data_IF_305256960109
#
_entry.id   IF_305256960109
#
_cell.length_a   1.000
_cell.length_b   1.000
_cell.length_c   1.000
_cell.angle_alpha   90.00
_cell.angle_beta   90.00
_cell.angle_gamma   90.00
#
_symmetry.space_group_name_H-M   'P 1'
#
loop_
_entity.id
_entity.type
_entity.pdbx_description
1 polymer ?
#
# COMPACT_ATOMS: atom_id res chain seq x y z
N UNK A 1 12.78 19.55 56.77
CA UNK A 1 12.36 18.93 55.69
C UNK A 1 12.88 19.41 54.55
N UNK A 2 13.75 19.01 53.77
CA UNK A 2 14.77 20.25 53.04
C UNK A 2 14.11 20.33 51.60
N UNK A 3 14.08 21.82 51.11
CA UNK A 3 12.99 22.02 50.01
C UNK A 3 14.04 21.64 48.38
N UNK A 4 15.20 21.15 48.52
CA UNK A 4 16.11 20.00 47.64
C UNK A 4 15.20 18.98 47.75
N UNK A 5 15.50 18.52 49.36
CA UNK A 5 15.04 16.62 49.18
C UNK A 5 12.95 16.61 48.44
N UNK A 6 12.62 17.52 48.38
CA UNK A 6 11.38 17.42 47.60
C UNK A 6 11.81 17.62 46.72
N UNK A 7 12.39 18.31 45.76
CA UNK A 7 12.72 18.60 44.51
C UNK A 7 13.55 16.98 43.96
N UNK A 8 14.23 16.71 44.86
CA UNK A 8 14.75 15.63 44.71
C UNK A 8 14.14 14.25 44.11
N UNK A 9 13.43 14.55 45.39
CA UNK A 9 12.16 13.28 45.33
C UNK A 9 10.86 13.32 43.96
N UNK A 10 10.84 14.46 44.04
CA UNK A 10 9.97 14.96 42.65
C UNK A 10 10.44 14.25 41.51
N UNK A 11 11.70 14.96 41.19
CA UNK A 11 12.31 14.23 40.01
C UNK A 11 12.90 12.93 40.15
N UNK A 12 13.36 11.80 41.35
CA UNK A 12 12.90 10.38 41.16
C UNK A 12 11.24 9.99 40.78
N UNK A 13 10.56 10.30 41.37
CA UNK A 13 9.57 9.78 40.84
C UNK A 13 8.83 10.32 39.10
N UNK A 14 9.40 11.63 38.82
CA UNK A 14 9.29 11.83 36.99
C UNK A 14 10.01 10.86 36.54
N UNK A 15 11.12 10.52 36.79
CA UNK A 15 12.19 9.14 36.33
C UNK A 15 11.17 8.18 36.56
N UNK A 16 11.01 7.66 37.51
CA UNK A 16 9.94 6.71 37.74
C UNK A 16 8.64 6.24 36.87
N UNK A 17 7.95 7.69 36.26
CA UNK A 17 7.16 7.52 35.95
C UNK A 17 7.44 7.69 33.98
N UNK A 18 8.71 7.57 33.65
CA UNK A 18 9.21 7.87 32.33
C UNK A 18 9.50 6.42 32.22
N UNK A 19 9.78 5.35 32.81
CA UNK A 19 10.45 4.12 32.88
C UNK A 19 9.48 2.98 32.65
N UNK A 20 7.74 2.91 31.82
CA UNK A 20 7.11 2.23 31.19
C UNK A 20 6.61 2.60 30.05
N UNK A 21 7.62 2.96 29.12
CA UNK A 21 8.39 2.65 27.71
C UNK A 21 8.74 2.19 26.96
N UNK A 22 9.29 1.04 27.56
CA UNK A 22 10.36 -0.35 27.14
C UNK A 22 9.21 -0.90 26.17
N UNK A 23 9.86 -0.97 25.01
CA UNK A 23 9.29 -2.03 24.37
C UNK A 23 9.11 -3.60 24.73
N UNK A 24 8.33 -3.59 25.55
CA UNK A 24 8.29 -4.70 26.21
C UNK A 24 8.13 -6.26 25.07
N UNK A 25 9.32 -7.28 24.73
CA UNK A 25 8.99 -8.32 24.05
C UNK A 25 7.32 -8.82 24.60
N UNK A 26 6.57 -9.35 23.29
CA UNK A 26 5.43 -9.97 23.50
C UNK A 26 4.87 -11.10 23.09
N UNK A 27 5.26 -12.05 23.57
CA UNK A 27 5.26 -13.36 23.01
C UNK A 27 4.21 -13.64 22.22
N UNK A 28 2.44 -13.33 23.14
CA UNK A 28 1.76 -13.50 22.88
C UNK A 28 0.80 -12.15 21.43
N UNK A 29 2.19 -11.22 20.98
CA UNK A 29 1.52 -11.08 19.45
C UNK A 29 2.43 -11.78 18.43
N UNK A 30 3.75 -12.63 18.83
CA UNK A 30 4.38 -13.38 18.00
C UNK A 30 3.45 -14.89 17.42
N UNK A 31 3.11 -15.35 19.19
CA UNK A 31 2.02 -16.72 18.81
C UNK A 31 0.79 -16.17 18.21
N UNK A 32 -0.05 -14.68 18.18
CA UNK A 32 -0.96 -14.32 16.94
C UNK A 32 -0.15 -14.65 15.82
N UNK A 33 0.92 -14.51 15.45
CA UNK A 33 1.09 -14.06 13.73
C UNK A 33 0.74 -15.29 12.84
N UNK A 34 -0.09 -14.60 11.93
CA UNK A 34 -0.28 -15.37 10.14
C UNK A 34 0.11 -15.06 9.43
N UNK A 35 1.12 -15.51 8.35
CA UNK A 35 1.64 -14.64 6.90
C UNK A 35 0.47 -14.93 6.25
N UNK A 36 -0.41 -13.57 5.95
CA UNK A 36 -0.90 -13.23 4.67
C UNK A 36 -0.48 -12.99 3.64
N UNK A 37 -1.55 -13.32 2.31
CA UNK A 37 -1.33 -13.31 1.23
C UNK A 37 -2.05 -11.26 1.08
N UNK A 38 -2.81 -10.89 2.18
CA UNK A 38 -3.05 -9.50 1.83
C UNK A 38 -3.55 -9.13 3.07
N UNK A 39 -3.77 -7.45 3.23
CA UNK A 39 -4.31 -6.76 4.31
C UNK A 39 -5.25 -6.11 4.23
N UNK A 40 -6.25 -5.57 5.06
CA UNK A 40 -7.64 -4.84 5.20
C UNK A 40 -7.15 -3.51 4.33
N UNK A 41 -7.67 -2.97 3.53
CA UNK A 41 -7.65 -1.66 2.46
C UNK A 41 -8.38 -0.88 3.06
N UNK A 42 -9.83 -1.16 3.55
CA UNK A 42 -10.98 -0.66 4.03
C UNK A 42 -10.83 -0.43 5.49
N UNK A 43 -11.82 0.82 6.59
CA UNK A 43 -12.37 0.26 7.74
C UNK A 43 -13.33 -0.76 7.65
N UNK A 44 -13.95 -1.10 6.61
CA UNK A 44 -15.08 -2.45 6.68
C UNK A 44 -14.08 -3.60 6.67
N UNK A 45 -13.45 -3.78 5.66
CA UNK A 45 -12.65 -5.31 5.52
C UNK A 45 -11.60 -5.11 6.80
N UNK A 46 -11.47 -3.90 7.25
CA UNK A 46 -10.32 -4.33 8.94
C UNK A 46 -11.28 -4.72 9.96
N UNK A 47 -12.72 -4.19 9.98
CA UNK A 47 -13.59 -4.56 10.91
C UNK A 47 -14.21 -6.02 10.57
N UNK A 48 -13.98 -6.76 9.52
CA UNK A 48 -14.34 -8.12 9.48
C UNK A 48 -12.67 -8.74 9.61
N UNK A 49 -11.90 -8.44 9.33
CA UNK A 49 -10.65 -9.14 9.82
C UNK A 49 -10.63 -9.12 11.36
N UNK A 50 -10.86 -7.99 11.85
CA UNK A 50 -10.23 -7.73 13.18
C UNK A 50 -10.93 -8.58 14.07
N UNK A 51 -12.39 -8.47 13.51
CA UNK A 51 -13.44 -9.30 14.06
C UNK A 51 -13.20 -11.06 14.04
N UNK A 52 -12.79 -11.55 12.72
CA UNK A 52 -12.45 -12.97 12.80
C UNK A 52 -11.17 -13.28 13.89
N UNK A 53 -10.49 -12.37 13.42
CA UNK A 53 -9.28 -12.80 14.45
C UNK A 53 -9.04 -13.30 15.77
N UNK A 54 -9.98 -11.61 16.35
CA UNK A 54 -10.89 -11.76 17.85
C UNK A 54 -9.17 -11.25 18.87
N UNK A 55 -8.95 -10.34 18.71
CA UNK A 55 -7.93 -9.53 19.34
C UNK A 55 -8.17 -9.34 21.03
N UNK A 56 -9.67 -8.91 20.84
CA UNK A 56 -10.16 -8.99 22.16
C UNK A 56 -9.96 -10.20 23.06
N UNK A 57 -10.56 -10.93 22.59
CA UNK A 57 -10.39 -12.45 23.66
C UNK A 57 -9.23 -12.43 23.89
N UNK A 58 -8.03 -11.94 23.09
CA UNK A 58 -7.07 -12.76 23.44
C UNK A 58 -6.29 -11.87 24.14
N UNK A 59 -6.73 -10.50 24.51
CA UNK A 59 -6.33 -9.12 25.39
C UNK A 59 -5.84 -9.28 26.62
N UNK A 60 -7.34 -10.41 27.06
CA UNK A 60 -7.08 -10.64 28.48
C UNK A 60 -6.35 -11.95 29.01
N UNK A 61 -5.49 -12.09 28.39
CA UNK A 61 -4.32 -13.65 28.67
C UNK A 61 -2.78 -13.05 28.51
N UNK A 62 -3.05 -11.81 27.44
CA UNK A 62 -1.36 -10.94 27.59
C UNK A 62 -0.95 -9.79 28.46
N UNK A 63 0.46 -9.53 29.01
CA UNK A 63 0.80 -9.20 29.89
C UNK A 63 1.55 -8.17 29.36
N UNK A 64 1.71 -8.09 27.66
CA UNK A 64 2.41 -7.19 27.47
C UNK A 64 1.72 -5.57 27.17
N UNK A 65 0.60 -5.41 27.25
CA UNK A 65 -0.07 -3.84 27.94
C UNK A 65 -1.82 -3.72 27.92
N UNK A 66 -1.96 -2.94 27.92
CA UNK A 66 -3.63 -2.74 28.36
C UNK A 66 -4.34 -3.11 27.47
N UNK A 67 -5.83 -3.48 27.97
CA UNK A 67 -6.64 -4.40 27.40
C UNK A 67 -6.88 -3.74 25.90
N UNK A 68 -7.30 -2.13 26.20
CA UNK A 68 -7.82 -1.91 25.11
C UNK A 68 -6.50 -1.23 23.77
N UNK A 69 -5.47 -1.39 23.95
CA UNK A 69 -4.43 -1.60 23.35
C UNK A 69 -3.84 -2.47 22.21
N UNK A 70 -4.04 -3.69 22.91
CA UNK A 70 -4.38 -4.80 22.06
C UNK A 70 -4.83 -5.25 21.24
N UNK A 71 -4.53 -4.64 19.67
CA UNK A 71 -5.52 -4.40 18.86
C UNK A 71 -5.02 -5.64 17.33
N UNK A 72 -5.91 -5.87 16.56
CA UNK A 72 -5.47 -6.28 15.27
C UNK A 72 -4.76 -5.40 14.71
N UNK A 73 -3.36 -6.58 13.58
CA UNK A 73 -2.70 -4.99 12.65
C UNK A 73 -2.77 -6.38 11.65
N UNK A 74 -2.70 -5.56 10.35
CA UNK A 74 -2.04 -5.88 9.58
C UNK A 74 -1.29 -5.10 8.90
N UNK A 75 0.32 -6.08 8.68
CA UNK A 75 1.06 -4.49 8.08
C UNK A 75 2.35 -5.43 7.74
N UNK A 76 3.29 -4.90 7.17
CA UNK A 76 4.94 -6.01 6.70
C UNK A 76 5.47 -6.16 7.58
N UNK A 77 6.36 -7.62 7.70
CA UNK A 77 7.40 -7.75 8.84
C UNK A 77 8.77 -6.54 8.68
N UNK A 78 9.39 -7.24 9.57
CA UNK A 78 10.80 -6.76 9.41
C UNK A 78 11.55 -6.32 8.26
N UNK A 79 11.54 -7.39 7.37
CA UNK A 79 12.03 -7.61 6.24
C UNK A 79 11.30 -7.23 4.89
N UNK A 80 10.32 -6.42 5.20
CA UNK A 80 9.31 -6.08 4.12
C UNK A 80 9.26 -6.97 2.89
N UNK A 81 9.01 -8.36 3.24
CA UNK A 81 8.91 -9.24 2.20
C UNK A 81 7.56 -10.02 2.56
N UNK A 82 7.08 -9.70 3.42
CA UNK A 82 5.63 -11.03 4.01
C UNK A 82 4.72 -9.20 4.65
N UNK A 83 3.58 -9.94 4.68
CA UNK A 83 2.37 -9.34 5.28
C UNK A 83 2.25 -10.18 6.23
N UNK A 84 1.85 -9.47 7.69
CA UNK A 84 1.54 -10.65 9.02
C UNK A 84 0.06 -9.59 9.32
N UNK A 85 -0.98 -10.63 9.97
CA UNK A 85 -1.87 -10.71 10.87
C UNK A 85 -1.50 -10.64 12.26
N UNK A 86 -1.79 -10.23 13.26
CA UNK A 86 -1.13 -10.29 14.56
C UNK A 86 -2.20 -9.71 15.53
N UNK A 87 -2.27 -9.56 16.53
CA UNK A 87 -2.86 -9.30 17.97
C UNK A 87 -1.91 -8.44 18.73
N UNK A 88 -1.75 -7.21 18.39
CA UNK A 88 -0.26 -6.84 19.06
C UNK A 88 -0.61 -5.33 19.59
N UNK A 89 -0.10 -4.59 21.02
CA UNK A 89 -0.25 -3.68 21.58
C UNK A 89 0.09 -2.21 20.68
N UNK A 90 -1.01 -1.42 20.02
CA UNK A 90 -0.97 -0.61 19.40
C UNK A 90 -0.11 0.59 19.71
N UNK A 91 0.82 0.99 19.14
CA UNK A 91 1.50 1.99 18.80
C UNK A 91 1.61 3.40 17.84
N UNK A 92 2.01 4.71 18.38
CA UNK A 92 1.60 5.51 17.97
C UNK A 92 3.06 5.69 16.54
N UNK A 93 2.80 5.67 15.39
CA UNK A 93 3.69 5.80 14.10
C UNK A 93 4.29 6.78 14.11
N UNK A 94 5.52 7.28 13.59
CA UNK A 94 6.12 8.67 13.45
C UNK A 94 6.50 8.57 12.29
N UNK A 95 5.83 9.14 10.93
CA UNK A 95 6.78 9.34 9.79
C UNK A 95 7.29 8.18 9.03
N UNK A 96 6.82 7.07 9.08
CA UNK A 96 7.19 6.06 8.97
C UNK A 96 6.32 4.82 8.39
N UNK A 97 6.11 3.92 7.72
CA UNK A 97 5.16 2.55 7.58
C UNK A 97 5.33 2.00 8.98
N UNK A 98 4.11 1.24 9.26
CA UNK A 98 3.81 0.41 10.26
C UNK A 98 5.01 -0.82 10.23
N UNK A 99 4.88 -1.29 10.97
CA UNK A 99 5.60 -2.76 10.62
C UNK A 99 5.17 -4.11 11.97
N UNK A 100 5.57 -5.46 11.60
CA UNK A 100 5.56 -6.17 12.71
C UNK A 100 7.07 -6.55 12.99
N UNK A 101 7.65 -6.01 14.04
CA UNK A 101 9.06 -7.60 14.22
C UNK A 101 9.05 -8.33 14.82
N UNK A 102 8.92 -9.59 14.32
CA UNK A 102 8.55 -10.50 15.07
C UNK A 102 9.66 -11.06 15.71
N UNK A 103 10.81 -10.60 15.97
CA UNK A 103 12.32 -10.67 17.02
C UNK A 103 12.22 -10.05 18.24
N UNK A 104 11.60 -8.91 17.97
CA UNK A 104 11.58 -7.75 19.02
C UNK A 104 9.55 -8.01 19.43
N UNK A 105 8.59 -8.92 18.85
CA UNK A 105 7.88 -9.07 19.24
C UNK A 105 6.51 -8.09 19.26
N UNK A 106 7.17 -6.75 18.80
CA UNK A 106 6.52 -5.88 18.57
C UNK A 106 6.05 -4.75 17.52
N UNK A 107 4.90 -3.92 17.59
CA UNK A 107 4.40 -3.14 16.70
C UNK A 107 5.14 -2.00 16.24
N UNK A 108 6.51 -1.75 15.27
CA UNK A 108 6.99 0.03 15.47
C UNK A 108 7.56 0.56 14.21
N UNK A 109 8.10 1.49 13.62
CA UNK A 109 8.26 2.25 12.68
C UNK A 109 9.02 1.29 12.33
N UNK A 110 9.24 1.45 11.05
CA UNK A 110 9.65 0.46 10.14
C UNK A 110 11.07 1.38 9.30
N UNK A 111 12.30 1.67 9.97
CA UNK A 111 12.96 2.79 10.05
C UNK A 111 13.89 3.30 8.28
N UNK A 112 14.10 2.18 7.36
CA UNK A 112 13.99 1.94 6.25
C UNK A 112 12.90 2.62 5.37
N UNK A 113 11.64 2.61 5.64
CA UNK A 113 10.89 3.01 4.93
C UNK A 113 10.43 4.61 5.55
N UNK A 114 11.00 5.63 5.66
CA UNK A 114 10.32 7.09 5.82
C UNK A 114 9.26 7.61 5.00
N UNK A 115 7.82 8.21 5.60
CA UNK A 115 7.09 8.63 4.80
C UNK A 115 7.59 10.04 4.25
N UNK A 116 7.15 10.46 2.70
CA UNK A 116 7.71 11.87 2.05
C UNK A 116 6.75 12.06 1.39
N UNK A 117 6.73 13.43 0.55
CA UNK A 117 5.47 13.72 -0.27
C UNK A 117 5.25 12.96 -1.38
N UNK A 118 6.31 12.10 -1.89
CA UNK A 118 6.16 11.35 -2.80
C UNK A 118 6.35 9.86 -2.66
N UNK A 119 6.84 9.76 -1.87
CA UNK A 119 6.41 7.54 -1.56
C UNK A 119 7.60 7.22 -0.27
N UNK A 120 7.15 6.37 0.62
CA UNK A 120 5.47 6.55 0.71
C UNK A 120 4.68 7.10 1.02
N UNK A 121 3.58 7.95 1.14
CA UNK A 121 2.80 8.83 1.57
C UNK A 121 2.00 8.10 2.69
N UNK A 122 2.52 8.64 3.93
CA UNK A 122 1.32 8.01 5.21
C UNK A 122 2.20 9.35 5.81
N UNK A 123 0.69 9.01 6.95
CA UNK A 123 0.58 11.04 8.17
C UNK A 123 1.79 10.52 8.75
N UNK A 124 2.40 11.85 9.23
CA UNK A 124 3.38 12.13 9.85
C UNK A 124 2.96 11.49 11.17
N UNK A 125 2.01 11.35 11.91
CA UNK A 125 1.31 10.42 12.98
C UNK A 125 0.32 9.65 12.56
N UNK A 126 -0.02 8.59 13.25
CA UNK A 126 -0.84 8.53 13.07
C UNK A 126 -0.98 6.92 13.79
N UNK A 127 -1.96 6.16 14.12
CA UNK A 127 -1.95 4.88 14.85
C UNK A 127 -2.02 3.65 14.33
N UNK A 128 -0.59 3.19 14.94
CA UNK A 128 -0.73 1.47 14.03
C UNK A 128 -1.71 0.46 13.86
N UNK A 129 -2.76 0.73 14.16
CA UNK A 129 -3.99 0.03 14.13
C UNK A 129 -4.55 0.34 12.28
N UNK A 130 -4.60 1.62 12.07
CA UNK A 130 -4.75 2.73 10.85
C UNK A 130 -4.05 2.26 9.83
N UNK A 131 -2.75 1.32 9.88
CA UNK A 131 -2.39 1.01 8.81
C UNK A 131 -3.16 0.73 7.67
N UNK A 132 -4.40 -0.01 7.40
CA UNK A 132 -5.12 -0.25 6.77
C UNK A 132 -5.93 1.06 5.57
N UNK A 133 -5.03 2.08 6.16
CA UNK A 133 -5.85 3.50 5.74
C UNK A 133 -4.79 3.43 4.51
N UNK A 134 -3.77 3.14 4.10
CA UNK A 134 -2.69 3.43 2.86
C UNK A 134 -3.00 2.21 1.90
N UNK A 135 -2.98 3.26 0.82
CA UNK A 135 -2.72 2.40 -0.55
C UNK A 135 -1.89 3.06 -1.51
N UNK A 136 -0.90 2.21 -2.16
CA UNK A 136 -0.03 2.44 -3.45
C UNK A 136 -0.85 2.76 -4.80
N UNK A 137 -0.98 4.32 -5.47
CA UNK A 137 -1.15 4.45 -6.54
C UNK A 137 0.07 4.31 -7.46
N UNK A 138 -0.16 4.39 -8.52
CA UNK A 138 1.01 4.03 -9.64
C UNK A 138 0.42 4.54 -10.66
N UNK A 139 0.48 5.93 -10.62
CA UNK A 139 -0.27 6.75 -12.57
C UNK A 139 0.79 6.44 -13.65
N UNK A 140 0.44 6.12 -14.29
CA UNK A 140 0.51 5.90 -15.41
C UNK A 140 0.19 6.16 -16.97
N UNK A 141 1.36 6.99 -17.83
CA UNK A 141 0.64 7.53 -18.99
C UNK A 141 1.68 7.13 -20.09
N UNK A 142 0.93 6.65 -21.26
CA UNK A 142 1.80 6.12 -22.51
C UNK A 142 0.81 6.94 -23.63
N UNK A 143 1.67 6.85 -24.80
CA UNK A 143 1.34 7.85 -26.11
C UNK A 143 0.98 6.18 -26.66
N UNK A 144 -0.43 6.04 -27.42
CA UNK A 144 -0.51 5.28 -28.06
C UNK A 144 -0.51 5.39 -30.02
N UNK A 145 -0.34 4.35 -30.30
CA UNK A 145 -0.14 4.48 -31.99
C UNK A 145 -1.42 3.57 -32.79
N UNK A 146 -2.20 2.93 -32.10
CA UNK A 146 -3.28 1.99 -32.69
C UNK A 146 -4.40 3.00 -32.24
N UNK A 147 -4.48 3.90 -31.55
CA UNK A 147 -5.89 4.32 -31.56
C UNK A 147 -6.30 6.09 -32.65
N UNK A 148 -7.31 6.55 -32.52
CA UNK A 148 -7.68 7.66 -32.70
C UNK A 148 -8.48 8.45 -32.09
N UNK A 149 -8.29 9.58 -31.31
CA UNK A 149 -8.89 9.64 -30.44
C UNK A 149 -10.79 10.60 -30.64
N UNK A 150 -11.46 10.36 -29.82
CA UNK A 150 -12.86 10.37 -30.13
C UNK A 150 -13.32 11.17 -28.95
N UNK A 151 -14.40 11.93 -29.11
CA UNK A 151 -15.26 12.40 -28.39
C UNK A 151 -16.25 11.71 -27.56
N UNK A 152 -16.10 10.27 -27.99
CA UNK A 152 -16.63 9.27 -26.70
C UNK A 152 -16.02 8.50 -25.82
N UNK A 153 -14.36 8.83 -26.54
CA UNK A 153 -13.18 8.44 -25.30
C UNK A 153 -12.97 9.64 -24.03
N UNK A 154 -14.09 10.70 -24.71
CA UNK A 154 -13.68 11.45 -23.25
C UNK A 154 -14.94 11.08 -22.21
N UNK A 155 -16.06 10.56 -22.43
CA UNK A 155 -16.64 9.88 -21.13
C UNK A 155 -16.22 7.79 -20.97
N UNK A 156 -15.91 8.34 -19.14
CA UNK A 156 -15.45 7.08 -19.02
C UNK A 156 -16.59 6.01 -19.43
N UNK A 157 -18.07 6.36 -19.31
CA UNK A 157 -19.41 5.37 -19.40
C UNK A 157 -19.51 5.10 -21.42
N UNK A 158 -18.99 5.92 -21.88
CA UNK A 158 -19.05 5.47 -23.36
C UNK A 158 -18.44 3.52 -23.78
N UNK A 159 -19.24 3.84 -24.54
CA UNK A 159 -19.44 1.94 -24.83
C UNK A 159 -18.10 1.90 -25.53
N UNK A 160 -17.20 2.99 -26.19
CA UNK A 160 -16.36 3.07 -26.82
C UNK A 160 -15.14 2.94 -25.95
N UNK A 161 -15.22 4.01 -24.86
CA UNK A 161 -14.00 4.55 -23.60
C UNK A 161 -13.89 2.53 -22.79
N UNK A 162 -14.86 1.96 -22.47
CA UNK A 162 -15.20 0.24 -21.93
C UNK A 162 -14.69 -0.73 -22.96
N UNK A 163 -15.27 -0.65 -24.12
CA UNK A 163 -14.20 -1.35 -25.19
C UNK A 163 -12.98 -1.52 -25.16
N UNK A 164 -12.22 -0.69 -24.98
CA UNK A 164 -10.53 -0.15 -24.60
C UNK A 164 -9.80 -0.39 -23.51
N UNK A 165 -10.86 -0.04 -22.77
CA UNK A 165 -10.34 0.40 -21.74
C UNK A 165 -10.40 -1.42 -20.25
N UNK A 166 -11.66 -1.90 -20.59
CA UNK A 166 -11.98 -3.19 -19.78
C UNK A 166 -10.72 -4.36 -20.04
N UNK A 167 -10.74 -4.51 -21.33
CA UNK A 167 -9.54 -5.43 -21.59
C UNK A 167 -8.15 -5.28 -21.35
N UNK A 168 -8.07 -3.78 -21.67
CA UNK A 168 -6.27 -3.24 -21.43
C UNK A 168 -5.99 -3.82 -19.96
N UNK A 169 -7.27 -3.02 -19.08
CA UNK A 169 -7.11 -3.52 -17.33
C UNK A 169 -7.35 -4.88 -16.80
N UNK A 170 -7.73 -5.97 -17.85
CA UNK A 170 -7.97 -7.28 -17.49
C UNK A 170 -6.46 -7.88 -17.97
N UNK A 171 -5.51 -7.36 -19.18
CA UNK A 171 -4.44 -7.85 -19.54
C UNK A 171 -3.62 -7.40 -18.31
N UNK A 172 -3.17 -6.42 -17.44
CA UNK A 172 -2.86 -5.77 -16.62
C UNK A 172 -2.52 -6.56 -15.52
N UNK A 173 -4.08 -6.51 -15.32
CA UNK A 173 -4.63 -7.53 -13.69
C UNK A 173 -3.79 -9.10 -14.20
N UNK A 174 -3.93 -9.56 -15.41
CA UNK A 174 -3.19 -11.06 -15.49
C UNK A 174 -2.06 -11.11 -15.15
N UNK A 175 -1.34 -10.32 -15.96
CA UNK A 175 -0.17 -9.28 -15.69
C UNK A 175 0.67 -9.48 -14.34
N UNK A 176 -0.02 -8.73 -13.74
CA UNK A 176 0.42 -8.64 -11.84
C UNK A 176 -0.03 -9.59 -11.34
N UNK A 177 -1.00 -9.62 -11.14
CA UNK A 177 -1.88 -10.83 -10.28
C UNK A 177 -1.34 -11.86 -10.43
N UNK A 178 -0.35 -12.74 -11.34
CA UNK A 178 -0.39 -14.05 -10.96
C UNK A 178 1.30 -13.72 -10.93
N UNK A 179 2.05 -12.90 -10.47
CA UNK A 179 3.44 -12.84 -9.85
C UNK A 179 3.27 -12.73 -8.41
N UNK A 180 4.31 -13.63 -8.18
CA UNK A 180 4.56 -14.06 -6.81
C UNK A 180 4.70 -12.56 -6.02
N UNK A 181 5.61 -11.81 -6.68
CA UNK A 181 5.88 -10.39 -6.03
C UNK A 181 4.50 -9.42 -6.05
N UNK A 182 3.88 -10.01 -6.82
CA UNK A 182 2.39 -8.92 -6.67
C UNK A 182 1.19 -9.59 -6.90
N UNK A 183 1.11 -10.74 -6.53
CA UNK A 183 -0.52 -11.55 -6.36
C UNK A 183 -1.09 -11.32 -5.23
N UNK A 184 -0.26 -10.63 -4.65
CA UNK A 184 -0.93 -10.62 -2.97
C UNK A 184 -0.86 -8.87 -2.75
N UNK A 185 -0.66 -8.09 -3.26
CA UNK A 185 -0.49 -6.72 -3.08
C UNK A 185 -0.88 -5.88 -4.43
N UNK A 186 -1.28 -6.32 -5.72
CA UNK A 186 -1.94 -5.81 -6.22
C UNK A 186 -3.41 -5.91 -6.72
N UNK A 187 -4.57 -4.82 -6.33
CA UNK A 187 -5.77 -4.74 -5.74
C UNK A 187 -6.76 -4.23 -7.25
N UNK A 188 -6.24 -3.34 -8.42
CA UNK A 188 -7.24 -2.88 -9.22
C UNK A 188 -5.69 -2.37 -10.25
N UNK A 189 -6.75 -2.65 -11.48
CA UNK A 189 -6.29 -1.10 -12.71
C UNK A 189 -7.40 -0.44 -13.06
N UNK A 190 -7.43 0.55 -13.28
CA UNK A 190 -8.11 1.55 -13.26
C UNK A 190 -7.68 2.89 -14.63
N UNK A 191 -8.71 2.40 -16.10
CA UNK A 191 -8.06 3.89 -16.95
C UNK A 191 -9.07 4.91 -16.87
N UNK A 192 -8.35 5.96 -16.43
CA UNK A 192 -8.78 7.22 -15.98
C UNK A 192 -9.00 8.11 -17.07
N UNK A 193 -8.47 8.02 -18.27
CA UNK A 193 -9.10 8.83 -19.29
C UNK A 193 -7.98 8.16 -20.69
N UNK A 194 -8.44 8.72 -21.77
CA UNK A 194 -7.83 8.88 -22.87
C UNK A 194 -7.77 10.36 -23.43
N UNK A 195 -7.04 10.80 -24.14
CA UNK A 195 -6.47 12.32 -24.38
C UNK A 195 -5.63 12.58 -25.56
N UNK A 196 -5.97 13.61 -26.30
CA UNK A 196 -5.48 14.06 -27.50
C UNK A 196 -4.23 15.19 -26.81
N UNK A 197 -3.25 15.14 -27.05
CA UNK A 197 -2.31 16.37 -26.14
C UNK A 197 -1.20 16.37 -27.31
N UNK A 198 -0.76 17.19 -27.72
CA UNK A 198 0.31 17.95 -28.65
C UNK A 198 0.14 16.83 -30.20
N UNK A 199 -1.11 16.99 -30.61
CA UNK A 199 -1.41 15.87 -31.50
C UNK A 199 -0.91 14.38 -31.26
N UNK A 200 -0.39 14.14 -30.15
CA UNK A 200 -0.68 12.14 -29.85
C UNK A 200 -1.52 11.57 -28.80
N UNK A 201 -2.55 10.52 -29.10
CA UNK A 201 -3.39 10.06 -28.58
C UNK A 201 -2.27 9.76 -27.41
N UNK A 202 -3.08 9.46 -25.99
CA UNK A 202 -2.32 8.94 -24.87
C UNK A 202 -3.46 7.99 -24.11
N UNK A 203 -2.93 7.10 -22.98
CA UNK A 203 -3.73 6.94 -22.23
C UNK A 203 -3.59 7.12 -20.57
N UNK A 204 -4.45 7.77 -19.82
CA UNK A 204 -3.77 7.79 -18.43
C UNK A 204 -4.49 6.61 -17.99
N UNK A 205 -3.85 6.10 -17.07
CA UNK A 205 -4.31 4.66 -15.90
C UNK A 205 -3.62 4.64 -14.64
N UNK A 206 -4.21 4.07 -13.68
CA UNK A 206 -3.81 4.10 -12.10
C UNK A 206 -3.77 2.42 -11.95
N UNK A 207 -2.37 2.33 -11.16
CA UNK A 207 -2.47 0.72 -10.74
C UNK A 207 -2.36 0.61 -9.38
N UNK A 208 -3.35 0.40 -8.30
CA UNK A 208 -3.61 0.28 -6.90
C UNK A 208 -2.99 -1.00 -6.37
N UNK A 209 -2.25 -0.70 -5.43
CA UNK A 209 -1.42 -2.04 -4.70
C UNK A 209 -1.72 -1.64 -2.99
N UNK A 210 -2.01 -2.65 -2.57
CA UNK A 210 -2.13 -2.34 -1.14
C UNK A 210 -1.05 -2.43 -0.53
N UNK A 211 -1.18 -1.29 1.16
CA UNK A 211 -0.50 -1.15 1.51
C UNK A 211 0.90 0.10 0.96
N UNK A 212 1.41 0.84 1.54
CA UNK A 212 2.79 1.52 1.43
C UNK A 212 3.73 0.72 1.16
N UNK A 213 3.92 0.84 -0.28
CA UNK A 213 5.16 -0.10 -1.06
C UNK A 213 6.67 0.45 -1.30
N UNK A 214 7.78 -0.19 -1.60
CA UNK A 214 9.06 0.38 -1.62
C UNK A 214 9.06 1.34 -3.18
N UNK A 215 9.63 2.54 -3.33
CA UNK A 215 10.29 2.98 -3.98
C UNK A 215 10.08 2.50 -5.88
N UNK A 216 11.14 0.83 -5.16
CA UNK A 216 11.51 0.52 -6.57
C UNK A 216 10.58 -0.47 -7.36
N UNK A 217 9.32 -0.19 -6.84
CA UNK A 217 7.95 -1.16 -7.38
C UNK A 217 7.58 -0.25 -8.64
N UNK A 218 7.95 0.92 -8.96
CA UNK A 218 7.71 1.43 -10.34
C UNK A 218 9.16 0.80 -11.29
N UNK A 219 9.88 0.51 -10.94
CA UNK A 219 10.96 -0.41 -11.73
C UNK A 219 10.39 -1.60 -12.22
N UNK A 220 10.08 -2.36 -11.44
CA UNK A 220 9.59 -3.63 -11.14
C UNK A 220 8.14 -3.58 -12.16
N UNK A 221 6.93 -2.63 -11.89
CA UNK A 221 6.30 -2.98 -13.10
C UNK A 221 6.16 -2.55 -14.21
N UNK A 222 7.65 -1.84 -14.86
CA UNK A 222 7.87 -1.07 -15.76
C UNK A 222 8.55 -2.40 -16.45
N UNK A 223 9.67 -3.09 -15.71
CA UNK A 223 10.17 -4.09 -16.40
C UNK A 223 9.60 -5.32 -16.43
N UNK A 224 8.99 -5.75 -15.72
CA UNK A 224 7.61 -6.82 -16.29
C UNK A 224 7.00 -6.29 -17.34
N UNK A 225 6.36 -5.15 -17.06
CA UNK A 225 5.22 -4.92 -18.71
C UNK A 225 6.48 -5.27 -19.62
N UNK A 226 7.72 -4.40 -19.71
CA UNK A 226 8.59 -4.21 -21.01
C UNK A 226 8.82 -5.32 -21.60
N UNK A 227 9.03 -6.43 -20.58
CA UNK A 227 9.59 -7.83 -20.44
C UNK A 227 8.32 -9.12 -21.34
N UNK A 228 7.52 -8.49 -20.83
CA UNK A 228 6.18 -9.63 -21.16
C UNK A 228 5.19 -9.45 -22.15
N UNK A 229 5.38 -7.83 -22.28
CA UNK A 229 4.42 -7.15 -23.18
C UNK A 229 4.69 -8.13 -24.62
N UNK A 230 3.65 -8.30 -25.63
CA UNK A 230 3.99 -8.79 -26.78
C UNK A 230 4.48 -7.44 -27.61
N UNK A 231 5.25 -7.57 -28.44
CA UNK A 231 5.54 -6.40 -29.39
C UNK A 231 4.83 -6.45 -31.03
N UNK A 232 4.47 -5.82 -31.62
CA UNK A 232 4.57 -5.44 -32.48
C UNK A 232 5.25 -4.02 -32.84
N UNK A 233 5.18 -4.28 -34.63
CA UNK A 233 5.50 -2.78 -35.65
C UNK A 233 4.22 -2.30 -35.96
N UNK A 234 3.76 -1.20 -35.47
CA UNK A 234 2.56 -0.06 -35.75
C UNK A 234 2.47 1.02 -36.13
N UNK A 235 2.68 1.66 -37.31
CA UNK A 235 3.04 2.50 -38.05
C UNK A 235 4.55 2.74 -37.87
N UNK A 236 5.02 1.66 -38.37
CA UNK A 236 6.60 1.65 -38.60
C UNK A 236 7.51 1.70 -37.09
N UNK A 237 6.77 1.42 -35.98
CA UNK A 237 7.60 1.73 -34.78
C UNK A 237 7.46 0.72 -34.18
N UNK A 238 7.65 0.18 -33.28
CA UNK A 238 7.92 -1.09 -32.41
C UNK A 238 7.18 -0.58 -31.18
N UNK A 239 6.31 -1.15 -30.92
CA UNK A 239 5.08 -0.78 -29.80
C UNK A 239 4.69 -1.83 -28.67
N UNK A 240 4.41 -1.79 -27.39
CA UNK A 240 3.77 -3.22 -26.61
C UNK A 240 2.73 -2.71 -26.60
N UNK A 241 2.17 -4.53 -26.65
CA UNK A 241 0.58 -4.41 -26.60
C UNK A 241 0.43 -5.15 -25.55
N UNK A 242 -1.10 -4.27 -25.12
CA UNK A 242 -1.66 -4.11 -23.92
C UNK A 242 -2.83 -3.92 -24.32
N UNK A 243 -3.68 -4.97 -24.05
CA UNK A 243 -4.74 -5.59 -24.36
C UNK A 243 -5.13 -4.96 -25.37
N UNK A 244 -5.88 -4.24 -25.90
CA UNK A 244 -6.12 -4.02 -27.79
C UNK A 244 -5.21 -2.51 -28.06
N UNK A 245 -4.69 -2.16 -26.89
CA UNK A 245 -3.43 -1.30 -26.98
C UNK A 245 -2.04 -1.54 -27.63
N UNK A 246 -1.98 -0.85 -28.75
CA UNK A 246 -0.78 -0.37 -29.22
C UNK A 246 -0.04 0.87 -28.31
N UNK A 247 0.96 0.43 -27.45
CA UNK A 247 1.78 1.49 -26.69
C UNK A 247 3.54 1.87 -27.01
N UNK A 248 3.66 2.93 -27.42
CA UNK A 248 5.02 3.67 -27.47
C UNK A 248 5.62 3.29 -26.38
N UNK A 249 6.72 2.54 -26.36
CA UNK A 249 7.96 1.73 -25.03
C UNK A 249 8.61 2.92 -24.69
N UNK A 250 8.85 4.53 -25.53
CA UNK A 250 10.01 5.22 -25.33
C UNK A 250 8.81 6.01 -24.77
N UNK A 251 7.92 6.20 -24.85
CA UNK A 251 6.88 7.11 -24.74
C UNK A 251 6.66 7.53 -22.99
N UNK A 252 7.44 6.69 -22.09
CA UNK A 252 6.39 6.28 -20.90
C UNK A 252 6.70 7.53 -19.70
N UNK A 253 5.75 8.05 -18.83
CA UNK A 253 5.88 8.72 -18.06
C UNK A 253 5.28 8.34 -16.69
N UNK A 254 5.29 8.18 -15.45
CA UNK A 254 5.53 6.89 -14.45
C UNK A 254 5.00 7.82 -13.07
N UNK A 255 4.58 8.18 -12.58
CA UNK A 255 4.23 8.86 -11.46
C UNK A 255 3.84 8.15 -10.24
N UNK A 256 4.49 7.60 -8.91
CA UNK A 256 4.04 7.12 -7.91
C UNK A 256 3.46 7.90 -6.69
N UNK A 257 2.11 7.91 -6.58
CA UNK A 257 1.48 8.19 -5.23
C UNK A 257 0.84 7.32 -4.01
N UNK A 258 1.29 7.65 -3.10
CA UNK A 258 0.26 7.20 -1.91
C UNK A 258 -0.88 7.52 -1.35
N UNK A 259 -1.77 6.95 -1.57
CA UNK A 259 -2.76 8.01 -0.80
C UNK A 259 -4.07 6.94 0.29
N UNK A 260 -4.97 7.28 0.94
CA UNK A 260 -5.52 7.05 1.81
C UNK A 260 -7.03 6.57 1.91
N UNK A 261 -7.42 6.75 0.29
CA UNK A 261 -8.48 6.49 -0.26
C UNK A 261 -8.94 5.33 -1.54
N UNK A 262 -9.78 4.54 -1.13
CA UNK A 262 -9.84 3.78 -2.57
C UNK A 262 -10.16 4.32 -3.53
N UNK A 263 -9.62 4.22 -5.27
CA UNK A 263 -10.06 4.74 -5.99
C UNK A 263 -11.61 3.59 -6.19
N UNK A 264 -12.48 4.05 -6.65
CA UNK A 264 -14.04 2.94 -6.89
C UNK A 264 -13.96 1.91 -7.99
N UNK A 265 -14.18 0.33 -7.68
CA UNK A 265 -13.86 -0.11 -9.03
C UNK A 265 -14.81 0.53 -10.03
N UNK A 266 -14.22 0.48 -11.15
CA UNK A 266 -14.78 1.07 -12.91
C UNK A 266 -16.09 0.59 -13.05
N UNK A 267 -16.89 1.60 -13.08
CA UNK A 267 -18.43 1.09 -13.81
C UNK A 267 -18.39 0.39 -14.81
#
# INVERSE_FOLDING_TARGET
>A
MDKDFYILLIMVLLQYQMCECGNRYCQEAVDSLEIVTSCPTSKIDWEIAAGKKNCEKKASRQNCDSLERFKYHCVINGFRNELVEVCAPSRIIFGHCTEFNVHGGVIQDQMSTPCNDAFPKCDLIYNSSDAYKFKTLINITFVLKNLTYTNQLANTESQEFKSLAVPFCSYLTDLYSTRDRFKYIYELCQVMAFVQEGGKDKINFILQFKGAQDPTLQKFIYGILIENAPRAIVNGEISIIVGPLAMFVDSLAINQATVTYSLPPGK
#
